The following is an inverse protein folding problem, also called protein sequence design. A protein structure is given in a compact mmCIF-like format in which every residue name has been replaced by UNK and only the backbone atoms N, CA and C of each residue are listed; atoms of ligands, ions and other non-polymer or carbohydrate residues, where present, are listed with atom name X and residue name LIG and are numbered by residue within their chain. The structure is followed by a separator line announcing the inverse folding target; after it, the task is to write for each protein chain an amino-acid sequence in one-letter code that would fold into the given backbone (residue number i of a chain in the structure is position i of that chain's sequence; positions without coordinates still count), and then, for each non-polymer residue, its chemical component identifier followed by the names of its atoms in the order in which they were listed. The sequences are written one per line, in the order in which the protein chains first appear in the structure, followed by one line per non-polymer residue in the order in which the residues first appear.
data_IF_812402545240
#
_entry.id   IF_812402545240
#
_cell.length_a   1.000
_cell.length_b   1.000
_cell.length_c   1.000
_cell.angle_alpha   90.00
_cell.angle_beta   90.00
_cell.angle_gamma   90.00
#
_symmetry.space_group_name_H-M   'P 1'
#
loop_
_entity.id
_entity.type
_entity.pdbx_description
1 polymer ?
#
# COMPACT_ATOMS: atom_id res chain seq x y z
N UNK A 1 -12.86 -27.12 -0.37
CA UNK A 1 -12.95 -26.33 -0.29
C UNK A 1 -13.35 -25.50 -1.51
N UNK A 2 -14.25 -24.26 -1.95
CA UNK A 2 -14.68 -23.88 -3.36
C UNK A 2 -13.39 -23.13 -4.17
N UNK A 3 -12.81 -23.78 -5.28
CA UNK A 3 -11.50 -23.27 -5.71
C UNK A 3 -12.13 -21.92 -6.12
N UNK A 4 -13.23 -21.52 -6.69
CA UNK A 4 -14.00 -20.35 -6.70
C UNK A 4 -13.22 -18.73 -5.62
N UNK A 5 -12.90 -19.21 -4.46
CA UNK A 5 -12.52 -18.28 -2.98
C UNK A 5 -11.01 -18.17 -3.51
N UNK A 6 -10.54 -18.56 -4.00
CA UNK A 6 -8.57 -18.53 -4.57
C UNK A 6 -8.89 -17.48 -5.47
N UNK A 7 -10.00 -17.88 -6.46
CA UNK A 7 -9.83 -16.66 -7.85
C UNK A 7 -10.32 -15.38 -7.18
N UNK A 8 -11.66 -15.13 -6.26
CA UNK A 8 -11.75 -14.36 -5.32
C UNK A 8 -10.20 -13.34 -4.38
N UNK A 9 -9.87 -14.11 -4.06
CA UNK A 9 -8.83 -13.33 -3.02
C UNK A 9 -7.76 -12.98 -3.87
N UNK A 10 -7.51 -13.56 -5.21
CA UNK A 10 -6.43 -12.62 -6.00
C UNK A 10 -6.95 -12.02 -6.46
N UNK A 11 -7.95 -11.69 -6.87
CA UNK A 11 -9.09 -10.60 -7.49
C UNK A 11 -8.62 -9.71 -6.13
N UNK A 12 -9.05 -9.66 -5.44
CA UNK A 12 -8.95 -8.55 -4.48
C UNK A 12 -7.74 -7.94 -4.39
N UNK A 13 -6.94 -9.06 -3.81
CA UNK A 13 -5.39 -8.35 -4.19
C UNK A 13 -4.59 -7.44 -4.80
N UNK A 14 -4.91 -8.08 -6.41
CA UNK A 14 -4.78 -7.15 -7.75
C UNK A 14 -5.44 -5.81 -7.05
N UNK A 15 -6.50 -5.78 -6.88
CA UNK A 15 -8.11 -4.44 -6.85
C UNK A 15 -6.67 -3.31 -5.97
N UNK A 16 -6.40 -3.88 -4.86
CA UNK A 16 -6.00 -3.26 -3.80
C UNK A 16 -4.53 -2.84 -4.33
N UNK A 17 -4.10 -3.79 -4.59
CA UNK A 17 -2.54 -3.45 -5.00
C UNK A 17 -2.26 -2.46 -6.36
N UNK A 18 -3.27 -2.45 -7.18
CA UNK A 18 -3.91 -1.49 -8.38
C UNK A 18 -4.10 0.19 -7.65
N UNK A 19 -4.69 0.21 -6.81
CA UNK A 19 -5.58 1.35 -5.97
C UNK A 19 -4.22 2.20 -5.23
N UNK A 20 -3.29 1.20 -4.27
CA UNK A 20 -2.17 1.84 -4.59
C UNK A 20 -1.14 2.40 -4.96
N UNK A 21 -0.68 1.86 -5.93
CA UNK A 21 0.00 1.47 -7.03
C UNK A 21 -0.22 2.47 -7.91
N UNK A 22 -1.85 2.89 -8.52
CA UNK A 22 -2.26 4.10 -8.84
C UNK A 22 -1.87 5.64 -7.84
N UNK A 23 -2.56 5.52 -6.50
CA UNK A 23 -2.35 6.55 -6.11
C UNK A 23 -1.19 7.01 -5.21
N UNK A 24 0.01 6.25 -5.26
CA UNK A 24 1.08 6.27 -5.33
C UNK A 24 1.85 7.42 -6.81
N UNK A 25 1.90 6.94 -7.92
CA UNK A 25 1.65 7.36 -9.14
C UNK A 25 1.09 9.22 -8.96
N UNK A 26 -0.13 8.96 -9.06
CA UNK A 26 -0.54 10.46 -8.93
C UNK A 26 0.27 11.47 -7.80
N UNK A 27 0.59 10.88 -6.63
CA UNK A 27 1.20 11.59 -5.88
C UNK A 27 2.76 11.82 -5.95
N UNK A 28 3.23 10.95 -6.68
CA UNK A 28 4.90 10.98 -7.52
C UNK A 28 4.95 11.91 -8.10
N UNK A 29 3.76 12.07 -9.14
CA UNK A 29 3.76 13.27 -10.56
C UNK A 29 3.04 14.26 -10.25
N UNK A 30 3.22 15.11 -8.86
CA UNK A 30 2.79 16.39 -8.19
C UNK A 30 1.69 16.73 -8.81
N UNK A 31 0.68 15.77 -9.04
CA UNK A 31 -1.14 16.12 -9.40
C UNK A 31 -1.70 16.30 -8.18
N UNK A 32 -1.19 16.28 -7.15
CA UNK A 32 -2.23 16.23 -6.25
C UNK A 32 -1.52 17.26 -4.99
N UNK A 33 -1.84 18.31 -4.63
CA UNK A 33 -1.83 19.13 -3.70
C UNK A 33 -2.61 18.58 -1.73
N UNK A 34 -2.15 19.06 -0.85
CA UNK A 34 -2.99 18.85 0.01
C UNK A 34 -4.38 18.89 0.05
N UNK A 35 -5.23 19.38 -0.93
CA UNK A 35 -6.80 19.84 -1.31
C UNK A 35 -6.93 18.67 -2.26
N UNK A 36 -6.39 17.58 -2.41
CA UNK A 36 -6.44 16.05 -3.33
C UNK A 36 -7.57 15.29 -2.39
N UNK A 37 -8.40 14.62 -2.97
CA UNK A 37 -8.96 13.14 -2.66
C UNK A 37 -7.86 12.08 -2.64
N UNK A 38 -6.91 12.13 -3.26
CA UNK A 38 -5.60 11.38 -3.28
C UNK A 38 -4.71 11.52 -2.33
N UNK A 39 -3.97 10.29 -1.67
CA UNK A 39 -3.02 10.55 -0.71
C UNK A 39 -3.03 9.84 1.00
N UNK A 40 -1.82 10.10 1.92
CA UNK A 40 -2.14 10.16 3.20
C UNK A 40 -2.44 11.37 3.84
N UNK A 41 -4.07 11.22 4.40
CA UNK A 41 -4.33 12.70 4.99
C UNK A 41 -4.43 12.53 6.71
N UNK A 42 -3.49 13.18 6.94
CA UNK A 42 -3.22 13.46 8.71
C UNK A 42 -3.22 14.32 9.02
N UNK A 43 -3.56 15.06 10.27
CA UNK A 43 -3.57 16.05 10.49
C UNK A 43 -1.87 16.74 9.95
N UNK A 44 -0.99 15.94 10.27
CA UNK A 44 0.42 16.57 10.21
C UNK A 44 0.50 16.50 8.12
N UNK A 45 0.42 15.97 7.86
CA UNK A 45 0.53 15.80 6.32
C UNK A 45 -0.16 16.87 5.32
N UNK A 46 -1.30 17.31 6.39
CA UNK A 46 -2.39 18.44 5.78
C UNK A 46 -2.05 20.11 6.59
N UNK A 47 -0.64 19.95 7.60
CA UNK A 47 -0.77 21.48 7.81
C UNK A 47 0.03 22.24 7.16
N UNK A 48 0.77 21.52 5.98
CA UNK A 48 1.83 22.82 5.36
C UNK A 48 1.99 22.22 3.45
N UNK A 49 2.52 23.07 2.34
CA UNK A 49 2.47 21.92 1.08
C UNK A 49 3.95 21.36 1.59
N UNK A 50 4.84 21.66 2.16
CA UNK A 50 6.65 21.10 2.89
C UNK A 50 5.74 19.69 3.84
N UNK A 51 4.99 20.05 4.44
CA UNK A 51 4.63 18.38 5.18
C UNK A 51 4.01 17.27 4.30
N UNK A 52 3.26 17.65 3.04
CA UNK A 52 2.81 17.21 2.44
C UNK A 52 3.59 16.36 1.29
N UNK A 53 4.62 17.16 0.91
CA UNK A 53 5.24 16.68 -0.08
C UNK A 53 6.56 15.79 0.88
N UNK A 54 7.01 16.17 2.03
CA UNK A 54 7.71 15.36 3.01
C UNK A 54 7.17 14.02 3.59
N UNK A 55 5.84 13.85 3.77
CA UNK A 55 4.97 13.19 4.29
C UNK A 55 5.03 11.92 2.66
N UNK A 56 4.60 12.67 1.94
CA UNK A 56 5.00 11.34 0.84
C UNK A 56 5.79 10.82 0.30
N UNK A 57 6.67 11.66 0.08
CA UNK A 57 8.08 11.42 0.12
C UNK A 57 8.81 10.32 0.90
N UNK A 58 8.37 10.02 2.13
CA UNK A 58 8.40 9.24 2.86
C UNK A 58 8.30 8.39 2.95
N UNK A 59 6.90 8.17 2.51
CA UNK A 59 5.96 7.02 2.67
C UNK A 59 6.18 6.11 1.22
N UNK A 60 6.78 6.70 0.10
CA UNK A 60 7.13 6.34 -1.28
C UNK A 60 7.47 4.36 -1.01
N UNK A 61 8.74 4.48 -0.79
CA UNK A 61 9.41 2.98 -1.06
C UNK A 61 8.22 2.51 0.13
N UNK A 62 7.64 2.41 1.10
CA UNK A 62 6.57 1.42 1.80
C UNK A 62 5.29 1.17 0.90
N UNK A 63 5.05 2.45 0.40
CA UNK A 63 3.84 1.82 -0.58
C UNK A 63 4.49 1.17 -1.77
N UNK A 64 5.33 0.71 -2.15
CA UNK A 64 6.33 0.69 -3.31
C UNK A 64 6.20 -1.16 -2.94
N UNK A 65 6.62 -1.17 -1.69
CA UNK A 65 6.75 -2.73 -0.83
C UNK A 65 4.84 -3.38 -1.00
N UNK A 66 4.20 -2.54 -0.69
CA UNK A 66 3.06 -2.55 -0.54
C UNK A 66 2.01 -3.19 -1.66
N UNK A 67 2.44 -2.17 -2.92
CA UNK A 67 1.28 -3.07 -4.13
C UNK A 67 2.18 -4.04 -4.44
N UNK A 68 3.61 -3.66 -3.94
CA UNK A 68 4.50 -5.36 -5.09
C UNK A 68 4.28 -6.83 -4.20
N UNK A 69 4.13 -6.25 -3.04
CA UNK A 69 3.31 -7.54 -2.13
C UNK A 69 1.98 -7.91 -2.17
N UNK A 70 1.49 -7.30 -2.75
CA UNK A 70 0.18 -7.61 -3.19
C UNK A 70 -0.09 -8.20 -4.31
N UNK A 71 0.64 -7.37 -5.26
CA UNK A 71 0.86 -8.38 -6.88
C UNK A 71 1.32 -10.06 -6.47
N UNK A 72 2.68 -9.98 -5.75
CA UNK A 72 3.04 -11.80 -5.64
C UNK A 72 2.08 -12.48 -4.49
N UNK A 73 1.51 -11.70 -3.91
CA UNK A 73 0.29 -12.29 -2.70
C UNK A 73 -0.49 -12.74 -4.05
N UNK A 74 -1.17 -11.96 -4.86
CA UNK A 74 -2.39 -12.50 -5.78
C UNK A 74 -1.81 -13.60 -6.36
N UNK A 75 -0.39 -13.30 -7.28
CA UNK A 75 0.22 -14.69 -8.16
C UNK A 75 -0.05 -15.71 -7.31
N UNK A 76 0.69 -15.28 -6.23
CA UNK A 76 0.80 -17.42 -5.64
C UNK A 76 -0.98 -17.45 -5.49
N UNK A 77 -1.71 -16.98 -5.23
CA UNK A 77 -2.86 -17.14 -4.93
C UNK A 77 -3.50 -17.69 -5.95
N UNK A 78 -3.56 -17.40 -7.29
CA UNK A 78 -4.14 -17.31 -8.37
C UNK A 78 -3.46 -18.92 -8.88
N UNK A 79 -2.11 -19.07 -8.25
CA UNK A 79 -1.09 -20.48 -9.01
C UNK A 79 -2.28 -21.07 -8.05
N UNK A 80 -1.86 -21.10 -6.95
CA UNK A 80 -2.41 -22.10 -5.66
C UNK A 80 -4.20 -22.29 -6.55
N UNK A 81 -4.94 -21.69 -7.20
CA UNK A 81 -5.89 -21.41 -7.19
C UNK A 81 -6.69 -22.39 -8.45
N UNK A 82 -5.53 -22.39 -9.65
CA UNK A 82 -5.62 -22.97 -10.70
C UNK A 82 -4.48 -24.74 -10.16
N UNK A 83 -3.82 -24.92 -9.44
CA UNK A 83 -3.52 -26.34 -8.79
C UNK A 83 -4.60 -26.88 -8.08
N UNK A 84 -5.70 -26.30 -7.39
CA UNK A 84 -6.16 -26.93 -6.60
C UNK A 84 -7.76 -27.19 -7.89
N UNK A 85 -7.77 -26.72 -8.70
CA UNK A 85 -8.83 -26.80 -9.74
C UNK A 85 -8.63 -27.87 -10.50
N UNK A 86 -7.26 -27.80 -10.83
CA UNK A 86 -6.62 -29.28 -11.90
C UNK A 86 -6.56 -30.50 -10.97
N UNK A 87 -6.23 -30.43 -9.96
CA UNK A 87 -5.96 -31.71 -8.91
C UNK A 87 -7.73 -32.27 -8.03
N UNK A 88 -8.50 -31.61 -8.05
CA UNK A 88 -9.52 -31.74 -7.10
C UNK A 88 -9.37 -31.77 -5.66
N UNK A 89 -8.53 -31.25 -5.63
CA UNK A 89 -7.74 -31.50 -4.09
C UNK A 89 -7.63 -30.02 -3.33
N UNK A 90 -8.78 -29.39 -2.23
CA UNK A 90 -8.29 -28.66 -1.56
C UNK A 90 -7.12 -28.75 -0.29
N UNK A 91 -6.58 -27.25 -0.84
CA UNK A 91 -5.43 -27.12 0.55
C UNK A 91 -5.64 -26.09 1.40
N UNK A 92 -5.28 -26.10 2.28
CA UNK A 92 -5.28 -25.39 3.29
C UNK A 92 -4.80 -23.71 3.08
N UNK A 93 -3.18 -23.89 2.06
CA UNK A 93 -2.54 -23.06 1.50
C UNK A 93 -3.71 -22.02 0.76
N UNK A 94 -4.69 -22.53 0.11
CA UNK A 94 -5.23 -21.68 -0.44
C UNK A 94 -6.19 -20.81 0.36
N UNK A 95 -5.97 -20.86 1.13
CA UNK A 95 -6.99 -19.66 2.42
C UNK A 95 -5.64 -19.06 3.10
N UNK A 96 -4.84 -19.46 3.84
CA UNK A 96 -3.10 -19.45 4.47
C UNK A 96 -2.78 -18.09 3.65
N UNK A 97 -2.26 -18.55 2.47
CA UNK A 97 -1.48 -17.65 1.89
C UNK A 97 -2.31 -16.47 1.15
N UNK A 98 -3.45 -16.09 0.89
CA UNK A 98 -3.95 -14.94 0.42
C UNK A 98 -4.26 -14.03 1.93
N UNK A 99 -4.23 -15.06 2.99
CA UNK A 99 -4.75 -14.13 3.88
C UNK A 99 -3.69 -13.29 4.62
N UNK A 100 -2.55 -14.17 4.59
CA UNK A 100 -0.99 -13.82 5.04
C UNK A 100 -0.56 -12.22 4.29
N UNK A 101 -0.60 -12.49 2.87
CA UNK A 101 -0.78 -11.39 2.07
C UNK A 101 -1.62 -10.34 2.20
N UNK A 102 -2.81 -10.38 2.47
CA UNK A 102 -3.69 -9.71 3.04
C UNK A 102 -2.89 -8.46 4.48
N UNK A 103 -2.92 -9.57 5.20
CA UNK A 103 -2.35 -9.08 6.49
C UNK A 103 -1.07 -8.05 6.43
N UNK A 104 0.00 -8.69 5.41
CA UNK A 104 1.40 -8.22 5.46
C UNK A 104 1.24 -6.78 4.73
N UNK A 105 0.51 -6.74 3.29
CA UNK A 105 -0.26 -5.42 2.40
C UNK A 105 -0.63 -4.68 3.91
N UNK A 106 -1.64 -4.94 4.38
CA UNK A 106 -2.38 -3.66 5.43
C UNK A 106 -1.03 -3.39 6.69
N UNK A 107 -0.41 -3.93 6.98
CA UNK A 107 1.11 -3.42 7.75
C UNK A 107 1.70 -2.71 7.30
N UNK A 108 2.21 -2.90 5.63
CA UNK A 108 3.07 -2.08 5.55
C UNK A 108 2.16 -0.63 4.91
N UNK A 109 1.03 -0.60 4.87
CA UNK A 109 -0.14 0.63 4.66
C UNK A 109 -0.08 1.33 5.61
N UNK A 110 0.06 0.40 6.95
CA UNK A 110 0.38 1.46 8.20
C UNK A 110 1.29 2.13 8.48
N UNK A 111 2.17 1.20 8.34
CA UNK A 111 3.87 1.58 8.33
C UNK A 111 4.05 2.69 7.87
N UNK A 112 3.63 3.09 6.53
CA UNK A 112 3.55 3.75 5.11
C UNK A 112 3.31 5.46 5.59
N UNK A 113 2.20 5.08 6.24
CA UNK A 113 1.44 6.64 7.09
C UNK A 113 1.87 6.89 8.02
N UNK A 114 2.35 5.70 9.40
CA UNK A 114 3.07 6.33 9.96
C UNK A 114 4.12 7.15 9.52
N UNK A 115 5.52 6.50 9.15
CA UNK A 115 6.27 7.35 8.07
C UNK A 115 6.17 8.44 7.87
N UNK A 116 5.13 8.53 6.93
CA UNK A 116 4.32 9.82 6.27
C UNK A 116 4.01 11.10 7.67
N UNK A 117 3.28 10.35 8.52
CA UNK A 117 2.51 11.47 9.62
C UNK A 117 4.34 11.82 10.49
N UNK A 118 5.09 11.28 10.40
CA UNK A 118 6.37 11.19 11.32
C UNK A 118 7.46 12.39 10.59
N UNK A 119 7.31 12.01 9.25
CA UNK A 119 8.10 13.32 8.27
C UNK A 119 7.36 14.43 7.80
N UNK A 120 5.94 14.45 8.11
CA UNK A 120 5.63 15.99 7.65
C UNK A 120 5.43 16.42 9.15
N UNK A 121 5.35 16.11 10.57
CA UNK A 121 5.64 16.67 11.38
C UNK A 121 7.27 16.85 12.01
N UNK A 122 7.87 16.16 10.94
CA UNK A 122 9.70 16.97 11.45
C UNK A 122 9.27 18.03 10.19
N UNK A 123 8.34 17.88 9.19
CA UNK A 123 8.78 19.10 8.14
C UNK A 123 8.10 20.42 8.49
N UNK A 124 7.06 20.69 9.26
CA UNK A 124 6.88 21.67 9.95
C UNK A 124 6.56 22.31 11.17
N UNK A 125 7.63 21.55 11.45
CA UNK A 125 8.59 22.11 12.97
C UNK A 125 9.25 23.40 13.11
N UNK A 126 8.92 24.63 13.81
CA UNK A 126 8.95 25.97 13.51
C UNK A 126 10.59 26.19 14.33
N UNK A 127 11.18 25.00 14.94
CA UNK A 127 12.30 25.44 15.84
C UNK A 127 13.15 24.52 14.66
N UNK A 128 13.13 23.98 13.59
CA UNK A 128 14.10 23.32 12.50
C UNK A 128 15.17 24.22 11.99
N UNK A 129 16.38 24.32 12.23
CA UNK A 129 16.98 25.36 11.51
C UNK A 129 17.07 25.21 9.88
N UNK A 130 16.94 25.98 9.49
CA UNK A 130 16.77 25.93 7.94
C UNK A 130 18.30 25.77 7.15
N UNK A 131 17.99 24.21 6.88
CA UNK A 131 19.14 23.79 6.05
C UNK A 131 19.49 24.68 4.84
N UNK A 132 21.02 24.33 4.44
CA UNK A 132 21.67 25.25 3.45
C UNK A 132 20.93 24.79 1.98
N UNK A 133 20.48 25.77 1.45
CA UNK A 133 19.76 26.08 0.83
C UNK A 133 20.81 26.14 -1.30
#
# INVERSE_FOLDING_TARGET
MDPTAGFGFAAGLVAMGAVVHYTRNQVASGATGRNSALGIRTRATMASDGAWRAGHAAAAPMLTVAFLTAYAAAAVSLALAVAAASTGSGSPAALVVPAAGTVAFLALLVTAAVKANAAARAADDPDRPSGPH
#
